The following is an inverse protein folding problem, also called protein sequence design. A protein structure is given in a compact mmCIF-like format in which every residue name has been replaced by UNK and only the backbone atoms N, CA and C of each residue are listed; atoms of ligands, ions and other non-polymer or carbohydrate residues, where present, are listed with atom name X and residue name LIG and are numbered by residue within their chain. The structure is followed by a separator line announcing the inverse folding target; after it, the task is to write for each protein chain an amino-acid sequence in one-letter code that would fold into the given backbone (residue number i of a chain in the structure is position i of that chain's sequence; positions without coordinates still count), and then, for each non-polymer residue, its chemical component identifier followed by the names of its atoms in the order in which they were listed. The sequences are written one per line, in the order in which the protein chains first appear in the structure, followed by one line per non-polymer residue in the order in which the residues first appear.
data_IF_654933868787
#
_entry.id   IF_654933868787
#
_cell.length_a   1.000
_cell.length_b   1.000
_cell.length_c   1.000
_cell.angle_alpha   90.00
_cell.angle_beta   90.00
_cell.angle_gamma   90.00
#
_symmetry.space_group_name_H-M   'P 1'
#
loop_
_entity.id
_entity.type
_entity.pdbx_description
1 polymer ?
#
# COMPACT_ATOMS: atom_id res chain seq x y z
N UNK A 1 9.20 8.23 -10.34
CA UNK A 1 10.27 7.02 -9.19
C UNK A 1 8.99 6.43 -8.36
N UNK A 2 9.25 4.92 -9.02
CA UNK A 2 7.72 3.74 -8.36
C UNK A 2 8.16 3.86 -6.90
N UNK A 3 6.74 3.71 -6.12
CA UNK A 3 6.60 3.26 -5.09
C UNK A 3 5.30 2.44 -4.66
N UNK A 4 5.60 1.62 -3.79
CA UNK A 4 4.39 0.60 -3.55
C UNK A 4 4.46 0.87 -1.55
N UNK A 5 3.27 0.59 -1.59
CA UNK A 5 2.61 0.63 -0.13
C UNK A 5 1.90 -1.29 -0.20
N UNK A 6 2.42 -2.02 1.17
CA UNK A 6 2.28 -2.66 1.35
C UNK A 6 0.75 -2.82 2.53
N UNK A 7 0.35 -2.24 3.13
CA UNK A 7 -0.79 -1.80 3.56
C UNK A 7 -1.56 -1.15 2.74
N UNK A 8 -1.61 -0.82 1.23
CA UNK A 8 -2.84 -0.96 0.34
C UNK A 8 -3.37 -2.36 -0.45
N UNK A 9 -2.46 -3.42 0.02
CA UNK A 9 -2.37 -4.50 -0.60
C UNK A 9 -3.37 -5.39 0.72
N UNK A 10 -2.31 -5.50 2.08
CA UNK A 10 -2.80 -6.00 3.41
C UNK A 10 -2.87 -5.14 4.72
N UNK A 11 -3.78 -5.01 5.01
CA UNK A 11 -4.24 -4.45 6.42
C UNK A 11 -3.33 -4.62 7.31
N UNK A 12 -2.82 -3.76 8.11
CA UNK A 12 -2.14 -3.51 9.27
C UNK A 12 -0.76 -3.66 8.93
N UNK A 13 0.00 -3.62 7.23
CA UNK A 13 1.10 -3.76 6.99
C UNK A 13 1.87 -2.42 6.40
N UNK A 14 2.67 -1.76 7.31
CA UNK A 14 3.07 -0.54 7.60
C UNK A 14 4.52 -0.31 6.64
N UNK A 15 4.85 -1.63 5.70
CA UNK A 15 6.00 -1.55 4.99
C UNK A 15 5.63 -0.76 3.66
N UNK A 16 6.49 -0.55 3.21
CA UNK A 16 6.56 0.75 2.11
C UNK A 16 7.79 0.53 1.36
N UNK A 17 7.96 0.63 -0.19
CA UNK A 17 9.47 0.81 -0.44
C UNK A 17 9.01 1.33 -2.10
N UNK A 18 10.30 2.28 -2.52
CA UNK A 18 10.96 3.13 -3.47
C UNK A 18 12.04 2.84 -4.33
N UNK A 19 11.87 3.10 -5.53
CA UNK A 19 12.72 2.64 -6.26
C UNK A 19 12.63 3.44 -7.87
N UNK A 20 13.66 3.47 -8.71
CA UNK A 20 13.77 3.65 -10.10
C UNK A 20 12.59 3.10 -11.06
N UNK A 21 12.93 1.65 -10.64
CA UNK A 21 12.64 0.92 -11.68
C UNK A 21 11.32 0.06 -10.96
N UNK A 22 10.02 -0.17 -11.22
CA UNK A 22 9.20 -1.14 -11.48
C UNK A 22 9.27 -2.33 -11.12
N UNK A 23 10.53 -3.17 -11.86
CA UNK A 23 10.86 -4.16 -11.36
C UNK A 23 12.02 -4.52 -9.95
N UNK A 24 12.32 -3.89 -8.91
CA UNK A 24 12.89 -3.69 -8.31
C UNK A 24 12.18 -3.51 -6.88
N UNK A 25 10.62 -2.72 -7.13
CA UNK A 25 9.87 -2.32 -6.57
C UNK A 25 9.06 -4.03 -6.33
N UNK A 26 8.62 -4.54 -7.63
CA UNK A 26 7.64 -5.54 -7.47
C UNK A 26 8.80 -6.72 -6.62
N UNK A 27 9.99 -6.96 -7.07
CA UNK A 27 10.99 -7.85 -6.30
C UNK A 27 11.06 -7.60 -4.58
N UNK A 28 11.25 -6.19 -4.51
CA UNK A 28 11.24 -6.15 -2.99
C UNK A 28 9.98 -6.48 -2.29
N UNK A 29 8.85 -6.13 -2.83
CA UNK A 29 7.24 -6.36 -2.32
C UNK A 29 7.46 -7.97 -2.60
N UNK A 30 7.68 -8.99 -3.70
CA UNK A 30 7.37 -10.33 -3.57
C UNK A 30 8.02 -10.90 -2.18
N UNK A 31 9.66 -10.35 -2.07
CA UNK A 31 10.39 -10.86 -1.32
C UNK A 31 9.91 -10.57 0.37
N UNK A 32 9.08 -8.79 0.30
CA UNK A 32 8.44 -9.10 1.68
C UNK A 32 7.49 -10.01 2.40
N UNK A 33 6.12 -10.33 1.19
CA UNK A 33 5.67 -11.12 1.14
C UNK A 33 6.04 -12.46 1.46
N UNK A 34 6.91 -12.84 1.10
CA UNK A 34 7.74 -14.58 1.38
C UNK A 34 7.63 -14.19 3.17
N UNK A 35 8.64 -13.56 3.41
CA UNK A 35 9.40 -13.32 4.82
C UNK A 35 8.39 -13.17 5.96
N UNK A 36 7.41 -12.05 5.40
CA UNK A 36 6.28 -11.42 6.98
C UNK A 36 5.05 -11.97 6.76
N UNK A 37 4.48 -12.17 5.32
CA UNK A 37 3.19 -12.54 5.59
C UNK A 37 3.41 -14.83 5.28
N UNK A 38 4.33 -15.28 4.68
CA UNK A 38 5.08 -16.63 5.17
C UNK A 38 4.42 -17.29 4.01
N UNK A 39 4.04 -16.00 2.76
CA UNK A 39 3.21 -16.58 1.32
C UNK A 39 4.47 -18.00 0.78
N UNK A 40 3.76 -19.12 1.35
CA UNK A 40 4.82 -19.88 0.67
C UNK A 40 5.12 -19.85 -1.14
N UNK A 41 3.99 -19.82 -1.38
CA UNK A 41 3.92 -20.33 -3.35
C UNK A 41 3.15 -18.24 -3.59
N UNK A 42 4.41 -17.81 -4.52
CA UNK A 42 4.00 -16.79 -4.71
C UNK A 42 3.38 -16.52 -6.56
N UNK A 43 1.68 -16.55 -6.38
CA UNK A 43 1.04 -17.13 -7.55
C UNK A 43 1.19 -15.41 -8.74
N UNK A 44 1.29 -16.23 -10.13
CA UNK A 44 1.37 -14.88 -10.72
C UNK A 44 0.59 -13.76 -10.57
N UNK A 45 -0.49 -14.03 -10.27
CA UNK A 45 -1.94 -13.00 -9.53
C UNK A 45 -1.45 -12.33 -8.66
N UNK A 46 -0.56 -12.50 -7.69
CA UNK A 46 0.10 -11.74 -6.91
C UNK A 46 1.14 -10.49 -7.42
N UNK A 47 1.95 -11.50 -8.30
CA UNK A 47 2.68 -10.41 -8.93
C UNK A 47 2.47 -8.90 -9.59
N UNK A 48 0.74 -9.30 -10.05
CA UNK A 48 0.08 -8.76 -11.03
C UNK A 48 -0.73 -7.92 -10.01
N UNK A 49 -1.26 -8.09 -9.01
CA UNK A 49 -1.64 -7.56 -7.77
C UNK A 49 -0.60 -6.52 -7.06
N UNK A 50 0.30 -6.77 -7.25
CA UNK A 50 1.50 -6.07 -6.97
C UNK A 50 2.03 -4.76 -7.59
N UNK A 51 1.78 -5.43 -9.24
CA UNK A 51 2.35 -4.10 -10.64
C UNK A 51 0.78 -2.88 -10.13
N UNK A 52 -0.08 -3.45 -10.04
CA UNK A 52 -0.90 -3.21 -10.05
C UNK A 52 -1.35 -1.77 -9.39
N UNK A 53 -0.45 -1.89 -7.78
CA UNK A 53 -0.85 -0.81 -6.87
C UNK A 53 0.50 0.09 -6.94
N UNK A 54 1.11 0.07 -7.70
CA UNK A 54 2.65 0.67 -7.98
C UNK A 54 2.24 2.13 -8.45
N UNK A 55 2.70 3.04 -7.95
CA UNK A 55 1.93 4.46 -8.32
C UNK A 55 3.52 5.23 -8.74
N UNK A 56 3.57 6.39 -9.19
CA UNK A 56 4.84 6.88 -9.93
C UNK A 56 4.97 8.05 -8.54
N UNK A 57 5.75 8.30 -7.84
CA UNK A 57 5.72 9.46 -7.31
C UNK A 57 6.05 10.76 -7.88
N UNK A 58 5.71 10.73 -9.03
CA UNK A 58 6.63 11.67 -9.54
C UNK A 58 5.12 12.48 -10.45
N UNK A 59 4.36 12.17 -10.58
CA UNK A 59 2.26 12.97 -10.56
C UNK A 59 1.62 12.66 -9.35
N UNK A 60 1.52 13.23 -8.47
CA UNK A 60 0.51 14.02 -7.87
C UNK A 60 -0.54 12.92 -7.12
N UNK A 61 0.09 12.62 -6.00
CA UNK A 61 -0.47 12.16 -4.87
C UNK A 61 0.01 12.75 -3.99
N UNK A 62 -0.30 14.00 -3.32
CA UNK A 62 -0.75 14.55 -2.63
C UNK A 62 -2.24 14.29 -1.75
N UNK A 63 -3.07 12.72 -1.57
CA UNK A 63 -4.11 12.98 -1.38
C UNK A 63 -3.81 12.28 -0.17
N UNK A 64 -3.64 12.87 0.92
CA UNK A 64 -4.18 12.33 2.45
C UNK A 64 -5.83 12.47 2.55
N UNK A 65 -6.69 11.53 2.30
CA UNK A 65 -7.79 11.18 3.04
C UNK A 65 -7.84 9.69 3.21
N UNK A 66 -7.11 9.86 5.05
CA UNK A 66 -8.20 10.32 6.03
C UNK A 66 -9.37 9.27 7.21
N UNK A 67 -9.16 8.96 7.87
CA UNK A 67 -10.23 8.28 8.68
C UNK A 67 -9.98 8.65 10.20
N UNK A 68 -10.40 9.82 10.37
CA UNK A 68 -11.11 10.27 11.60
C UNK A 68 -12.15 11.25 11.21
N UNK A 69 -13.05 10.00 11.00
CA UNK A 69 -14.84 10.97 11.30
C UNK A 69 -15.51 10.37 12.54
N UNK A 70 -15.17 11.21 13.63
CA UNK A 70 -16.46 11.24 14.90
C UNK A 70 -16.20 12.70 15.58
N UNK A 71 -16.85 13.19 14.31
CA UNK A 71 -17.56 14.29 14.68
C UNK A 71 -18.93 14.31 15.53
N UNK A 72 -18.86 13.65 16.62
CA UNK A 72 -20.39 13.84 17.24
C UNK A 72 -21.02 14.94 17.78
N UNK A 73 -21.42 15.49 16.56
CA UNK A 73 -22.34 16.58 17.26
C UNK A 73 -23.84 16.08 18.49
N UNK A 74 -23.43 16.62 19.69
CA UNK A 74 -24.80 16.72 20.06
C UNK A 74 -24.60 17.72 21.45
N UNK A 75 -25.56 18.68 20.49
CA UNK A 75 -26.13 20.03 21.73
C UNK A 75 -27.31 20.37 20.91
N UNK A 76 -28.58 19.37 21.81
CA UNK A 76 -29.74 19.73 21.46
C UNK A 76 -30.34 19.63 23.03
N UNK A 77 -30.64 20.43 23.84
CA UNK A 77 -31.11 20.61 24.72
C UNK A 77 -30.68 22.17 25.92
N UNK A 78 -31.58 22.42 26.01
CA UNK A 78 -33.06 22.85 26.16
C UNK A 78 -33.54 24.28 25.93
#
# INVERSE_FOLDING_TARGET
MKQFECGSLVPGCEWHTRANEEAEVVHRAVEHMRMVHGESVIREHMVQNVRARITDAGDGDTADNKHSATHKQSDQAA
#
